data_IF_406226227847
#
_entry.id   IF_406226227847
#
_cell.length_a   1.000
_cell.length_b   1.000
_cell.length_c   1.000
_cell.angle_alpha   90.00
_cell.angle_beta   90.00
_cell.angle_gamma   90.00
#
_symmetry.space_group_name_H-M   'P 1'
#
loop_
_entity.id
_entity.type
_entity.pdbx_description
1 polymer ?
#
# COMPACT_ATOMS: atom_id res chain seq x y z
N UNK A 1 -12.18 -13.65 21.54
CA UNK A 1 -11.31 -14.36 20.94
C UNK A 1 -11.69 -13.82 19.20
N UNK A 2 -10.85 -12.85 18.52
CA UNK A 2 -10.29 -12.72 17.06
C UNK A 2 -10.06 -13.61 16.18
N UNK A 3 -10.25 -13.73 15.24
CA UNK A 3 -9.87 -14.60 14.37
C UNK A 3 -8.01 -14.47 14.06
N UNK A 4 -7.72 -13.50 13.95
CA UNK A 4 -6.66 -12.88 14.14
C UNK A 4 -5.87 -13.28 15.45
N UNK A 5 -6.50 -13.48 16.55
CA UNK A 5 -5.67 -13.83 18.09
C UNK A 5 -5.51 -15.10 18.33
N UNK A 6 -6.96 -15.93 17.09
CA UNK A 6 -6.49 -17.59 16.85
C UNK A 6 -5.38 -17.91 15.90
N UNK A 7 -5.14 -17.49 14.67
CA UNK A 7 -4.37 -17.52 13.63
C UNK A 7 -3.09 -17.54 14.72
N UNK A 8 -3.02 -16.24 15.85
CA UNK A 8 -1.53 -15.84 15.65
C UNK A 8 -1.21 -16.84 17.33
N UNK A 9 -2.10 -17.49 17.60
CA UNK A 9 -1.85 -18.54 19.07
C UNK A 9 -1.42 -19.92 17.99
N UNK A 10 -1.85 -19.99 17.48
CA UNK A 10 -1.97 -21.40 16.20
C UNK A 10 -0.92 -21.65 15.20
N UNK A 11 -0.93 -20.81 14.62
CA UNK A 11 0.06 -20.57 13.49
C UNK A 11 1.08 -19.19 13.65
N UNK A 12 1.94 -18.98 13.68
CA UNK A 12 2.64 -17.84 14.24
C UNK A 12 3.28 -17.03 12.61
N UNK A 13 3.37 -18.09 12.16
CA UNK A 13 4.08 -18.01 10.92
C UNK A 13 3.10 -17.36 9.50
N UNK A 14 1.62 -18.14 9.51
CA UNK A 14 0.83 -17.71 8.87
C UNK A 14 0.15 -16.48 9.03
N UNK A 15 0.22 -16.13 10.04
CA UNK A 15 -0.21 -14.68 10.82
C UNK A 15 0.91 -13.46 10.29
N UNK A 16 2.15 -13.84 10.58
CA UNK A 16 3.15 -12.79 10.40
C UNK A 16 3.25 -12.59 8.53
N UNK A 17 2.99 -13.52 7.87
CA UNK A 17 2.81 -13.70 6.10
C UNK A 17 1.26 -12.95 6.07
N UNK A 18 0.43 -13.04 6.70
CA UNK A 18 -0.97 -12.63 6.40
C UNK A 18 -0.85 -10.79 6.86
N UNK A 19 -0.15 -10.43 7.67
CA UNK A 19 0.19 -9.10 8.23
C UNK A 19 0.73 -8.49 6.96
N UNK A 20 1.64 -8.78 6.67
CA UNK A 20 2.42 -8.80 6.00
C UNK A 20 2.47 -8.72 4.62
N UNK A 21 0.73 -9.61 4.33
CA UNK A 21 0.08 -9.25 3.07
C UNK A 21 -0.64 -8.14 2.84
N UNK A 22 -1.58 -7.54 4.19
CA UNK A 22 -1.99 -7.06 4.55
C UNK A 22 -1.08 -5.54 5.11
N UNK A 23 0.04 -5.68 4.92
CA UNK A 23 1.12 -4.10 4.34
C UNK A 23 0.78 -3.41 3.28
N UNK A 24 -0.38 -3.27 3.15
CA UNK A 24 -0.95 -1.91 2.07
C UNK A 24 -0.48 -0.62 3.16
N UNK A 25 0.59 -0.52 2.93
CA UNK A 25 0.92 0.63 3.30
C UNK A 25 -0.03 1.90 2.99
N UNK A 26 -0.64 2.59 3.90
CA UNK A 26 -1.88 2.91 3.61
C UNK A 26 -1.60 3.84 2.86
N UNK A 27 -1.93 4.28 1.30
CA UNK A 27 -1.81 4.68 0.00
C UNK A 27 -2.77 6.19 1.01
N UNK A 28 -2.06 7.08 1.07
CA UNK A 28 -2.85 7.96 1.77
C UNK A 28 -4.11 8.24 0.81
N UNK A 29 -5.27 7.96 0.97
CA UNK A 29 -6.57 8.12 0.19
C UNK A 29 -6.38 9.76 -0.41
N UNK A 30 -6.29 9.55 -1.63
CA UNK A 30 -6.50 10.57 -2.65
C UNK A 30 -8.02 11.41 -2.40
N UNK A 31 -8.02 12.66 -1.57
CA UNK A 31 -8.95 12.82 -1.49
C UNK A 31 -9.69 14.47 -2.62
N UNK A 32 -10.59 14.74 -2.53
CA UNK A 32 -11.32 15.61 -3.95
C UNK A 32 -10.92 16.73 -3.28
N UNK A 33 -10.18 17.91 -3.44
CA UNK A 33 -9.96 19.06 -2.96
C UNK A 33 -8.39 18.98 -2.57
N UNK A 34 -7.66 17.71 -2.83
CA UNK A 34 -5.82 18.40 -2.05
C UNK A 34 -5.79 18.95 -3.35
N UNK A 35 -4.20 19.33 -2.81
CA UNK A 35 -3.19 20.14 -4.03
C UNK A 35 -2.77 19.68 -4.69
N UNK A 36 -2.74 20.05 -5.77
CA UNK A 36 -2.73 20.13 -7.22
C UNK A 36 -1.75 18.83 -7.52
N UNK A 37 -0.18 19.00 -6.48
CA UNK A 37 0.73 17.75 -6.82
C UNK A 37 0.44 16.69 -6.15
N UNK A 38 -0.56 16.59 -4.79
CA UNK A 38 -0.66 15.72 -4.59
C UNK A 38 -1.51 15.08 -5.52
N UNK A 39 -2.37 15.41 -5.84
CA UNK A 39 -3.79 14.93 -7.21
C UNK A 39 -3.04 13.90 -8.16
N UNK A 40 -1.48 14.75 -8.49
CA UNK A 40 -0.38 14.40 -9.73
C UNK A 40 0.20 13.25 -9.50
N UNK A 41 0.73 12.80 -7.89
CA UNK A 41 1.01 11.92 -7.70
C UNK A 41 0.56 10.58 -8.16
N UNK A 42 -0.50 10.46 -8.96
CA UNK A 42 -1.23 9.19 -9.14
C UNK A 42 -0.89 8.97 -10.69
N UNK A 43 -0.01 7.85 -10.70
CA UNK A 43 0.09 7.12 -11.75
C UNK A 43 0.28 7.73 -13.31
N UNK A 44 0.52 9.19 -13.21
CA UNK A 44 0.84 9.55 -14.77
C UNK A 44 2.26 9.72 -14.94
N UNK A 45 3.06 9.72 -13.91
CA UNK A 45 4.28 8.90 -14.20
C UNK A 45 5.24 8.14 -13.62
N UNK A 46 6.14 7.27 -13.72
CA UNK A 46 6.90 6.46 -13.05
C UNK A 46 7.97 6.97 -13.07
N UNK A 47 9.37 6.56 -13.00
CA UNK A 47 10.88 7.07 -12.91
C UNK A 47 11.53 5.47 -13.77
N UNK A 48 12.04 5.50 -14.46
CA UNK A 48 12.61 4.12 -15.18
C UNK A 48 13.84 4.74 -15.34
N UNK A 49 14.90 4.15 -15.17
CA UNK A 49 16.57 4.33 -15.16
C UNK A 49 16.92 5.74 -14.58
N UNK A 50 16.65 6.23 -13.09
CA UNK A 50 16.84 7.55 -12.94
C UNK A 50 15.58 8.94 -13.78
N UNK A 51 15.16 8.52 -15.08
CA UNK A 51 14.24 9.62 -15.62
C UNK A 51 12.80 9.61 -15.52
N UNK A 52 12.30 10.29 -15.81
CA UNK A 52 10.85 10.21 -15.37
C UNK A 52 10.06 10.31 -16.46
N UNK A 53 8.89 8.93 -16.08
CA UNK A 53 8.42 8.65 -17.66
C UNK A 53 7.11 8.40 -17.72
N UNK A 54 5.94 9.28 -18.50
CA UNK A 54 4.66 8.56 -18.35
C UNK A 54 4.12 7.26 -18.45
N UNK A 55 3.50 6.72 -17.87
CA UNK A 55 2.52 5.49 -17.46
C UNK A 55 2.04 4.94 -18.49
N UNK A 56 2.46 4.29 -19.63
CA UNK A 56 1.60 3.31 -20.35
C UNK A 56 0.85 2.84 -20.09
#
# INVERSE_FOLDING_TARGET
>A
MTIGEYIKATDRNTYNKLLKLCDFKAKKPIVLGDSVENLMKHDSYKRVGRRVRQKQ
#
